data_IF_371055140890
#
_entry.id   IF_371055140890
#
_cell.length_a   1.000
_cell.length_b   1.000
_cell.length_c   1.000
_cell.angle_alpha   90.00
_cell.angle_beta   90.00
_cell.angle_gamma   90.00
#
_symmetry.space_group_name_H-M   'P 1'
#
loop_
_entity.id
_entity.type
_entity.pdbx_description
1 polymer ?
#
# COMPACT_ATOMS: atom_id res chain seq x y z
N UNK A 1 42.02 -23.27 -13.04
CA UNK A 1 41.28 -23.42 -14.25
C UNK A 1 39.76 -24.02 -14.02
N UNK A 2 38.58 -23.55 -14.10
CA UNK A 2 37.67 -23.73 -14.04
C UNK A 2 37.23 -25.04 -14.38
N UNK A 3 36.27 -25.53 -14.41
CA UNK A 3 35.50 -26.53 -15.28
C UNK A 3 34.54 -25.84 -16.18
N UNK A 4 34.95 -26.06 -17.89
CA UNK A 4 33.82 -25.83 -18.79
C UNK A 4 32.36 -25.67 -18.45
N UNK A 5 31.52 -24.63 -18.95
CA UNK A 5 29.38 -24.94 -18.83
C UNK A 5 29.27 -25.91 -19.26
N UNK A 6 30.42 -26.89 -20.22
CA UNK A 6 29.54 -27.77 -21.05
C UNK A 6 29.85 -29.36 -20.56
N UNK A 7 30.23 -28.96 -18.92
CA UNK A 7 30.51 -30.20 -18.44
C UNK A 7 29.66 -30.13 -16.83
N UNK A 8 28.51 -28.72 -17.29
CA UNK A 8 27.64 -28.60 -15.94
C UNK A 8 26.35 -28.87 -16.59
N UNK A 9 25.17 -29.40 -15.87
CA UNK A 9 23.98 -29.60 -16.10
C UNK A 9 23.21 -29.54 -15.02
N UNK A 10 22.06 -28.47 -15.28
CA UNK A 10 21.63 -27.83 -13.32
C UNK A 10 20.40 -28.12 -14.25
N UNK A 11 19.34 -28.86 -13.77
CA UNK A 11 17.97 -28.96 -13.97
C UNK A 11 16.96 -28.82 -13.11
N UNK A 12 16.49 -27.64 -13.18
CA UNK A 12 15.46 -27.16 -12.10
C UNK A 12 14.09 -28.12 -12.04
N UNK A 13 12.98 -28.20 -10.90
CA UNK A 13 12.37 -29.04 -11.22
C UNK A 13 11.01 -28.81 -12.17
N UNK A 14 10.61 -29.96 -12.76
CA UNK A 14 9.76 -29.64 -13.96
C UNK A 14 10.14 -29.24 -15.23
N UNK A 15 11.57 -29.33 -15.67
CA UNK A 15 12.47 -29.57 -16.53
C UNK A 15 13.10 -29.83 -16.99
N UNK A 16 13.57 -30.65 -18.13
CA UNK A 16 14.65 -31.84 -18.78
C UNK A 16 15.76 -31.20 -19.45
N UNK A 17 15.64 -30.03 -19.66
CA UNK A 17 16.61 -29.04 -20.03
C UNK A 17 17.28 -28.53 -19.18
N UNK A 18 18.83 -28.77 -19.36
CA UNK A 18 19.92 -27.60 -18.87
C UNK A 18 19.98 -26.01 -18.23
N UNK A 19 19.43 -25.38 -17.22
CA UNK A 19 19.43 -24.10 -17.01
C UNK A 19 20.76 -23.65 -17.58
N UNK A 20 20.51 -22.20 -18.27
CA UNK A 20 21.72 -21.17 -19.31
C UNK A 20 22.56 -20.91 -17.94
N UNK A 21 23.71 -21.20 -18.22
CA UNK A 21 24.85 -20.11 -17.65
C UNK A 21 24.75 -18.88 -17.73
N UNK A 22 24.99 -17.86 -16.99
CA UNK A 22 24.63 -16.47 -17.34
C UNK A 22 26.45 -16.00 -16.82
N UNK A 23 26.87 -17.01 -16.79
CA UNK A 23 28.49 -16.69 -16.87
C UNK A 23 29.64 -18.11 -17.22
N UNK A 24 30.72 -17.96 -17.70
CA UNK A 24 31.56 -19.18 -17.33
C UNK A 24 31.41 -19.42 -15.69
N UNK A 25 31.39 -21.43 -15.25
CA UNK A 25 31.48 -20.94 -14.00
C UNK A 25 33.20 -21.12 -13.75
N UNK A 26 32.91 -20.54 -12.01
CA UNK A 26 33.92 -20.34 -11.36
C UNK A 26 34.45 -21.67 -10.71
N UNK A 27 35.59 -22.08 -10.02
CA UNK A 27 35.93 -23.01 -8.94
C UNK A 27 35.08 -23.22 -8.19
N UNK A 28 34.50 -22.67 -7.64
CA UNK A 28 33.44 -22.60 -6.15
C UNK A 28 32.08 -21.78 -6.83
N UNK A 29 31.90 -20.96 -7.52
CA UNK A 29 30.56 -20.75 -7.92
C UNK A 29 30.49 -20.64 -9.26
N UNK A 30 28.90 -20.37 -9.54
CA UNK A 30 28.17 -20.54 -10.87
C UNK A 30 26.80 -19.33 -10.69
N UNK A 31 26.68 -18.47 -11.46
CA UNK A 31 25.15 -18.55 -11.70
C UNK A 31 24.34 -18.89 -12.93
N UNK A 32 22.87 -19.69 -12.90
CA UNK A 32 22.45 -19.81 -13.86
C UNK A 32 21.17 -19.47 -13.91
N UNK A 33 20.26 -18.63 -15.09
CA UNK A 33 19.08 -18.57 -15.80
C UNK A 33 17.82 -19.96 -14.85
N UNK A 34 17.14 -19.57 -14.09
CA UNK A 34 15.90 -20.04 -13.56
C UNK A 34 15.17 -20.12 -15.03
N UNK A 35 15.06 -21.21 -15.28
CA UNK A 35 14.13 -21.84 -16.78
C UNK A 35 12.64 -21.37 -16.77
N UNK A 36 12.36 -20.59 -17.80
CA UNK A 36 10.49 -20.48 -18.21
C UNK A 36 9.81 -21.48 -17.49
N UNK A 37 8.66 -21.86 -16.63
CA UNK A 37 7.98 -22.86 -16.31
C UNK A 37 8.63 -23.60 -15.16
N UNK A 38 9.85 -23.36 -14.83
CA UNK A 38 10.49 -23.99 -13.64
C UNK A 38 9.11 -24.44 -13.00
N UNK A 39 9.34 -25.68 -11.76
CA UNK A 39 8.82 -25.88 -10.69
C UNK A 39 9.45 -25.54 -9.63
N UNK A 40 8.66 -25.21 -8.43
CA UNK A 40 9.85 -25.28 -7.17
C UNK A 40 9.67 -26.96 -7.03
N UNK A 41 10.90 -27.30 -6.20
CA UNK A 41 11.66 -28.58 -5.50
C UNK A 41 12.78 -28.97 -6.20
N UNK A 42 13.60 -29.83 -5.87
CA UNK A 42 14.80 -30.16 -5.92
C UNK A 42 15.41 -29.62 -7.69
N UNK A 43 16.73 -29.36 -7.05
CA UNK A 43 17.60 -28.61 -7.98
C UNK A 43 18.14 -30.13 -8.31
N UNK A 44 18.65 -30.75 -9.59
CA UNK A 44 19.86 -31.16 -9.63
C UNK A 44 20.79 -30.79 -10.48
N UNK A 45 22.10 -31.30 -10.24
CA UNK A 45 23.47 -30.76 -11.04
C UNK A 45 24.40 -31.73 -10.47
N UNK A 46 24.18 -32.12 -12.38
CA UNK A 46 25.30 -33.28 -12.59
C UNK A 46 26.54 -32.49 -13.18
N UNK A 47 27.63 -32.86 -12.97
CA UNK A 47 29.25 -32.76 -13.15
C UNK A 47 29.82 -33.88 -14.04
N UNK A 48 29.83 -33.92 -15.13
CA UNK A 48 30.78 -34.79 -16.29
C UNK A 48 29.72 -35.86 -16.29
N UNK A 49 28.54 -35.48 -16.61
CA UNK A 49 27.53 -37.09 -15.89
C UNK A 49 27.10 -37.64 -14.73
N UNK A 50 28.14 -36.90 -14.03
CA UNK A 50 27.89 -37.16 -12.37
C UNK A 50 26.72 -36.82 -12.07
N UNK A 51 25.90 -37.28 -10.96
CA UNK A 51 24.59 -36.21 -10.21
C UNK A 51 25.79 -36.10 -8.92
N UNK A 52 25.74 -34.87 -8.45
CA UNK A 52 25.87 -34.33 -7.20
C UNK A 52 24.54 -34.33 -6.45
N UNK A 53 24.80 -34.14 -5.08
CA UNK A 53 23.72 -34.33 -4.24
C UNK A 53 23.78 -32.73 -3.73
N UNK A 54 22.33 -32.23 -4.02
CA UNK A 54 22.55 -30.72 -3.90
C UNK A 54 21.07 -30.65 -2.68
N UNK A 55 21.40 -30.46 -1.39
CA UNK A 55 20.74 -31.17 -0.21
C UNK A 55 19.72 -29.77 -0.25
N UNK A 56 19.00 -29.24 -1.26
CA UNK A 56 18.48 -27.58 -0.90
C UNK A 56 17.31 -28.12 -2.02
N UNK A 57 15.90 -27.48 -1.83
CA UNK A 57 14.92 -26.98 -3.06
C UNK A 57 15.11 -25.97 -3.66
N UNK A 58 14.44 -25.78 -4.12
CA UNK A 58 14.28 -23.95 -4.81
C UNK A 58 13.27 -23.69 -5.05
N UNK A 59 12.62 -22.90 -4.48
CA UNK A 59 11.02 -22.41 -4.61
C UNK A 59 11.07 -21.43 -5.93
N UNK A 60 10.14 -21.69 -6.40
CA UNK A 60 9.58 -20.98 -7.61
C UNK A 60 8.65 -20.05 -7.20
N UNK A 61 8.60 -18.85 -7.19
CA UNK A 61 7.97 -17.75 -6.95
C UNK A 61 7.28 -17.52 -8.41
N UNK A 62 5.95 -16.65 -8.23
CA UNK A 62 5.26 -16.15 -9.11
C UNK A 62 5.38 -14.69 -9.80
N UNK A 63 5.24 -14.41 -10.76
CA UNK A 63 4.98 -12.51 -10.63
C UNK A 63 4.23 -11.57 -9.90
N UNK A 64 4.94 -10.99 -9.04
CA UNK A 64 3.70 -10.19 -8.37
C UNK A 64 3.46 -9.38 -9.50
N UNK A 65 1.57 -8.64 -9.48
CA UNK A 65 1.34 -7.56 -10.18
C UNK A 65 0.51 -6.61 -9.52
N UNK A 66 0.29 -5.64 -9.74
CA UNK A 66 -0.71 -4.80 -9.37
C UNK A 66 -1.78 -4.98 -10.39
N UNK A 67 -3.01 -4.57 -9.60
CA UNK A 67 -4.41 -4.42 -10.76
C UNK A 67 -5.06 -2.94 -11.04
N UNK A 68 -5.01 -2.57 -9.82
CA UNK A 68 -6.03 -1.52 -9.35
C UNK A 68 -6.27 -0.54 -8.33
N UNK A 69 -6.03 0.87 -7.72
CA UNK A 69 -6.68 1.44 -6.67
C UNK A 69 -8.23 1.02 -6.12
N UNK A 70 -8.01 0.19 -4.68
CA UNK A 70 -9.23 0.17 -4.64
C UNK A 70 -10.36 1.22 -4.03
N UNK A 71 -11.10 1.09 -4.43
CA UNK A 71 -11.83 2.69 -3.96
C UNK A 71 -11.79 3.91 -5.04
N UNK A 72 -11.84 4.86 -4.60
CA UNK A 72 -11.10 6.09 -5.07
C UNK A 72 -9.74 6.27 -5.34
N UNK A 73 -9.37 6.46 -6.72
CA UNK A 73 -7.76 6.61 -6.71
C UNK A 73 -7.45 8.00 -6.38
N UNK A 74 -8.01 8.20 -5.17
CA UNK A 74 -7.71 9.80 -4.68
C UNK A 74 -7.81 9.88 -2.79
N UNK A 75 -7.05 10.58 -2.68
CA UNK A 75 -7.17 10.56 -0.92
C UNK A 75 -6.12 11.78 -0.16
N UNK A 76 -5.86 12.17 0.61
CA UNK A 76 -5.35 12.97 1.55
C UNK A 76 -4.24 12.62 2.10
N UNK A 77 -3.04 13.36 2.51
CA UNK A 77 -1.67 13.11 3.50
C UNK A 77 -1.85 12.68 4.28
N UNK A 78 -1.55 11.56 4.83
CA UNK A 78 -1.77 11.00 6.39
C UNK A 78 -3.08 9.77 6.28
N UNK A 79 -3.85 10.30 4.92
CA UNK A 79 -4.83 8.77 4.65
C UNK A 79 -4.44 7.45 4.25
N UNK A 80 -5.28 7.10 3.81
CA UNK A 80 -5.15 5.10 3.25
C UNK A 80 -5.24 5.21 1.91
N UNK A 81 -4.33 4.74 1.10
CA UNK A 81 -4.32 4.21 -0.15
C UNK A 81 -4.65 2.73 0.01
N UNK A 82 -5.93 1.74 -1.10
CA UNK A 82 -5.71 0.34 -0.69
C UNK A 82 -5.23 0.02 -2.16
N UNK A 83 -4.44 -0.72 -2.57
CA UNK A 83 -4.25 -1.28 -4.14
C UNK A 83 -4.09 -2.20 -4.28
N UNK A 84 -4.92 -3.33 -4.94
CA UNK A 84 -5.06 -5.04 -5.10
C UNK A 84 -4.47 -4.80 -6.30
N UNK A 85 -4.04 -6.52 -6.51
CA UNK A 85 -2.94 -7.32 -7.14
C UNK A 85 -2.96 -8.70 -6.92
N UNK A 86 -2.02 -9.45 -7.15
CA UNK A 86 -1.62 -11.17 -7.17
C UNK A 86 -0.16 -10.96 -6.46
N UNK A 87 0.05 -11.93 -6.13
CA UNK A 87 1.14 -12.41 -5.66
C UNK A 87 2.18 -11.31 -4.36
N UNK A 88 1.26 -10.10 -3.72
CA UNK A 88 1.60 -9.07 -2.97
C UNK A 88 2.46 -9.79 -1.84
N UNK A 89 2.40 -10.86 -1.53
CA UNK A 89 2.37 -11.80 0.29
C UNK A 89 3.63 -12.21 -0.13
N UNK A 90 4.65 -12.46 -1.21
CA UNK A 90 5.70 -13.14 -1.16
C UNK A 90 6.60 -13.07 0.32
N UNK A 91 7.05 -12.20 0.71
CA UNK A 91 7.58 -12.21 2.04
C UNK A 91 8.06 -13.42 2.79
N UNK A 92 7.09 -13.93 2.81
CA UNK A 92 7.51 -15.18 4.10
C UNK A 92 7.33 -16.92 2.97
N UNK A 93 8.65 -16.94 2.57
CA UNK A 93 8.98 -18.23 1.91
C UNK A 93 10.06 -19.25 2.86
N UNK A 94 10.29 -18.73 4.05
CA UNK A 94 10.52 -19.45 4.78
C UNK A 94 10.89 -19.23 6.56
N UNK A 95 10.55 -19.88 7.49
CA UNK A 95 10.18 -19.23 8.77
C UNK A 95 12.15 -18.39 9.05
N UNK A 96 12.35 -19.15 8.08
CA UNK A 96 14.43 -18.76 8.69
C UNK A 96 14.94 -17.82 7.98
N UNK A 97 14.34 -17.28 6.99
CA UNK A 97 14.49 -15.70 5.83
C UNK A 97 13.85 -14.73 6.10
N UNK A 98 14.30 -13.76 6.96
CA UNK A 98 13.51 -12.67 6.75
C UNK A 98 13.55 -11.96 5.63
N UNK A 99 12.80 -11.73 4.71
CA UNK A 99 12.53 -10.99 3.19
C UNK A 99 12.47 -9.32 3.35
N UNK A 100 12.93 -9.30 2.71
CA UNK A 100 12.38 -7.55 3.27
C UNK A 100 11.11 -7.32 2.76
N UNK A 101 10.13 -6.42 3.61
CA UNK A 101 9.10 -5.46 3.14
C UNK A 101 8.60 -5.43 1.88
N UNK A 102 7.43 -5.59 1.68
CA UNK A 102 7.35 -5.05 0.16
C UNK A 102 7.36 -3.54 0.84
N UNK A 103 8.07 -3.01 -0.30
CA UNK A 103 7.94 -1.42 -0.45
C UNK A 103 6.56 -0.65 -1.19
N UNK A 104 6.13 0.35 -1.05
CA UNK A 104 4.83 1.30 -2.34
C UNK A 104 6.11 2.39 -1.90
N UNK A 105 5.71 3.19 -3.24
CA UNK A 105 6.49 4.78 -3.23
C UNK A 105 5.45 5.40 -4.25
N UNK A 106 5.22 6.83 -3.95
CA UNK A 106 4.54 7.99 -4.28
C UNK A 106 5.38 8.95 -5.43
N UNK A 107 5.30 8.77 -6.32
CA UNK A 107 5.91 9.75 -7.47
C UNK A 107 5.35 10.73 -8.34
N UNK A 108 5.22 11.60 -7.73
CA UNK A 108 4.76 13.21 -8.18
C UNK A 108 5.05 12.76 -9.93
N UNK A 109 3.94 13.08 -10.55
CA UNK A 109 3.53 13.21 -12.01
C UNK A 109 4.28 14.69 -12.87
N UNK A 110 4.07 15.71 -11.99
CA UNK A 110 5.04 16.65 -12.31
C UNK A 110 6.41 16.46 -12.42
N UNK A 111 6.82 15.70 -11.76
CA UNK A 111 8.20 15.46 -11.65
C UNK A 111 8.75 15.72 -10.08
N UNK A 112 9.85 14.71 -9.53
CA UNK A 112 10.38 14.81 -8.13
C UNK A 112 10.63 13.19 -7.99
N UNK A 113 11.18 12.87 -7.13
CA UNK A 113 11.88 12.00 -6.39
C UNK A 113 10.39 11.16 -5.73
N UNK A 114 10.46 9.54 -5.65
CA UNK A 114 9.63 9.41 -5.24
C UNK A 114 9.75 9.11 -3.94
N UNK A 115 8.71 9.19 -2.97
CA UNK A 115 8.40 9.05 -1.70
C UNK A 115 7.97 7.70 -1.00
N UNK A 116 8.89 7.33 -0.23
CA UNK A 116 8.88 5.71 0.17
C UNK A 116 7.27 5.72 1.35
N UNK A 117 6.51 4.96 1.09
CA UNK A 117 5.04 5.03 2.14
C UNK A 117 5.19 3.65 2.92
N UNK A 118 5.22 4.22 3.83
CA UNK A 118 4.33 2.90 4.97
C UNK A 118 3.51 1.65 4.81
N UNK A 119 3.70 0.63 4.13
CA UNK A 119 2.75 -0.51 3.98
C UNK A 119 2.32 -1.08 5.39
N UNK A 120 0.69 -0.78 5.80
CA UNK A 120 0.18 -1.25 6.96
C UNK A 120 -0.28 -2.25 6.98
N UNK A 121 -0.99 -2.98 5.69
CA UNK A 121 -1.59 -4.57 5.88
C UNK A 121 -1.10 -4.90 4.24
N UNK A 122 -0.75 -6.29 5.00
CA UNK A 122 0.27 -6.92 3.31
C UNK A 122 -0.34 -8.07 3.06
N UNK A 123 -1.27 -8.48 2.07
CA UNK A 123 -1.78 -9.91 2.19
C UNK A 123 -1.50 -10.27 0.10
N UNK A 124 -1.64 -11.30 -0.17
CA UNK A 124 -1.34 -11.95 -1.60
C UNK A 124 -2.12 -11.23 -2.65
N UNK A 125 -3.58 -10.16 -2.31
CA UNK A 125 -4.35 -10.03 -3.11
C UNK A 125 -4.58 -7.89 -2.66
N UNK A 126 -3.83 -7.30 -1.37
CA UNK A 126 -3.97 -6.27 -1.42
C UNK A 126 -2.92 -6.23 -0.25
N UNK A 127 -2.76 -4.39 -0.52
CA UNK A 127 -1.73 -3.59 0.41
C UNK A 127 -2.75 -2.41 0.37
N UNK A 128 -2.66 -2.40 2.17
CA UNK A 128 -2.89 -1.11 2.80
C UNK A 128 -2.33 -0.20 2.88
N UNK A 129 -1.64 1.07 1.96
CA UNK A 129 -1.07 1.65 1.95
C UNK A 129 -0.77 3.11 2.94
N UNK A 130 -0.19 3.47 3.65
CA UNK A 130 0.06 5.01 4.61
C UNK A 130 0.23 5.87 3.79
N UNK A 131 -0.38 7.26 3.34
CA UNK A 131 -0.15 7.73 2.51
C UNK A 131 0.49 9.22 3.29
N UNK A 132 2.00 9.37 2.76
CA UNK A 132 2.88 9.92 3.44
C UNK A 132 2.27 11.07 3.58
N UNK A 133 2.82 12.05 5.24
CA UNK A 133 2.50 13.50 4.98
C UNK A 133 2.98 14.75 4.67
N UNK A 134 4.31 14.02 3.88
CA UNK A 134 4.89 15.06 3.48
C UNK A 134 4.14 15.14 2.02
N UNK A 135 3.34 14.66 1.05
CA UNK A 135 3.20 14.90 -0.29
C UNK A 135 2.07 16.12 -0.22
N UNK A 136 2.65 16.92 -1.37
CA UNK A 136 1.37 17.90 -1.33
C UNK A 136 0.67 17.80 -2.18
N UNK A 137 -0.59 18.13 -2.35
CA UNK A 137 -2.02 17.63 -3.58
C UNK A 137 -1.20 17.81 -4.68
N UNK A 138 -2.17 16.86 -5.63
CA UNK A 138 -1.66 16.64 -7.24
C UNK A 138 -1.54 15.60 -7.21
N UNK A 139 -0.90 15.06 -8.81
CA UNK A 139 -0.74 13.70 -9.29
C UNK A 139 0.32 13.35 -8.87
N UNK A 140 -0.10 11.91 -8.80
CA UNK A 140 0.76 10.72 -8.26
C UNK A 140 0.66 9.68 -9.03
N UNK A 141 1.85 8.40 -9.01
CA UNK A 141 1.83 7.31 -9.60
C UNK A 141 2.53 6.75 -8.51
N UNK A 142 1.32 5.40 -7.74
CA UNK A 142 1.84 4.51 -6.79
C UNK A 142 2.53 3.27 -7.88
N UNK A 143 3.67 3.19 -7.15
CA UNK A 143 4.65 1.92 -7.52
C UNK A 143 4.73 0.67 -6.16
N UNK A 144 5.44 -0.69 -6.74
CA UNK A 144 5.40 -1.29 -5.45
C UNK A 144 6.67 -1.85 -5.97
N UNK A 145 7.46 -1.91 -4.98
CA UNK A 145 8.69 -3.04 -5.11
C UNK A 145 8.47 -4.38 -4.27
N UNK A 146 8.64 -5.48 -4.63
CA UNK A 146 8.84 -6.78 -3.88
C UNK A 146 9.90 -6.77 -3.68
N UNK A 147 10.55 -8.10 -2.75
CA UNK A 147 11.82 -8.41 -2.27
C UNK A 147 12.82 -8.78 -3.72
N UNK A 148 11.68 -9.42 -4.29
CA UNK A 148 12.56 -10.05 -5.73
C UNK A 148 12.30 -9.40 -7.03
N UNK A 149 11.51 -8.15 -7.24
CA UNK A 149 11.17 -7.69 -8.13
C UNK A 149 10.38 -6.15 -8.29
N UNK A 150 10.66 -5.09 -9.12
CA UNK A 150 10.03 -3.89 -9.20
C UNK A 150 8.90 -4.65 -9.98
N UNK A 151 7.75 -4.04 -9.78
CA UNK A 151 6.31 -4.15 -10.39
C UNK A 151 6.47 -3.04 -11.59
N UNK A 152 6.39 -3.82 -12.69
CA UNK A 152 6.73 -2.14 -13.96
C UNK A 152 5.42 -1.39 -13.99
N UNK A 153 3.70 -1.96 -13.27
CA UNK A 153 2.62 -1.45 -13.66
C UNK A 153 2.59 -0.64 -12.53
N UNK A 154 2.35 0.79 -12.49
CA UNK A 154 2.23 1.91 -11.70
C UNK A 154 0.48 1.94 -11.72
N UNK A 155 -0.19 2.48 -10.64
CA UNK A 155 -1.24 2.93 -10.67
C UNK A 155 -1.35 4.96 -10.51
N UNK A 156 -2.32 5.52 -10.91
CA UNK A 156 -2.79 6.52 -10.80
C UNK A 156 -3.21 7.13 -9.42
N UNK A 157 -2.93 7.53 -8.75
CA UNK A 157 -3.37 8.49 -7.39
C UNK A 157 -3.35 10.17 -7.73
N UNK A 158 -4.53 10.60 -6.99
CA UNK A 158 -4.28 11.86 -6.99
C UNK A 158 -4.30 12.30 -5.30
N UNK A 159 -3.80 13.22 -5.03
CA UNK A 159 -3.33 13.35 -3.45
C UNK A 159 -4.43 15.15 -3.22
N UNK A 160 -5.62 14.77 -2.56
CA UNK A 160 -6.33 15.72 -2.47
C UNK A 160 -5.68 17.02 -1.78
N UNK A 161 -5.80 18.19 -1.79
CA UNK A 161 -5.87 19.45 -0.93
C UNK A 161 -6.49 19.03 0.65
N UNK A 162 -6.16 18.81 1.89
CA UNK A 162 -6.60 18.71 3.03
C UNK A 162 -8.06 19.28 3.44
N UNK A 163 -8.83 18.93 3.74
CA UNK A 163 -10.21 19.69 3.85
C UNK A 163 -10.02 20.73 5.04
N UNK A 164 -10.54 21.52 4.43
CA UNK A 164 -10.56 22.82 5.28
C UNK A 164 -12.44 23.47 6.14
N UNK A 165 -12.03 23.55 7.59
CA UNK A 165 -13.45 24.77 8.37
C UNK A 165 -13.20 25.87 8.02
N UNK A 166 -14.54 26.04 7.03
CA UNK A 166 -15.15 27.62 6.78
C UNK A 166 -15.51 27.91 7.64
N UNK A 167 -16.64 27.12 7.90
CA UNK A 167 -17.98 28.14 9.03
C UNK A 167 -18.62 26.88 9.87
N UNK A 168 -19.14 26.70 11.13
CA UNK A 168 -19.77 26.32 12.01
C UNK A 168 -20.72 27.41 12.93
N UNK A 169 -22.19 27.20 12.10
CA UNK A 169 -23.13 27.65 12.55
C UNK A 169 -24.50 26.81 13.06
N UNK A 170 -25.13 27.04 13.93
CA UNK A 170 -24.82 28.29 15.00
C UNK A 170 -24.28 27.52 16.01
N UNK A 171 -23.23 28.97 17.16
CA UNK A 171 -22.16 28.42 17.57
C UNK A 171 -23.15 28.15 19.46
N UNK A 172 -23.63 28.46 19.63
CA UNK A 172 -24.65 28.10 20.51
C UNK A 172 -26.23 27.68 20.56
N UNK A 173 -26.05 26.34 21.21
CA UNK A 173 -27.31 25.78 20.85
C UNK A 173 -28.06 24.83 21.74
N UNK A 174 -29.07 24.05 22.22
CA UNK A 174 -29.60 23.02 23.06
C UNK A 174 -29.60 21.99 22.60
N UNK A 175 -29.26 20.80 23.52
CA UNK A 175 -29.24 19.24 22.87
C UNK A 175 -30.19 19.20 21.71
N UNK A 176 -29.85 18.56 20.90
CA UNK A 176 -30.97 18.35 19.70
C UNK A 176 -30.66 19.27 18.70
N UNK A 177 -30.06 20.23 18.59
CA UNK A 177 -30.16 21.42 17.75
C UNK A 177 -29.14 21.04 16.61
N UNK A 178 -29.37 21.55 15.63
CA UNK A 178 -28.74 21.37 14.38
C UNK A 178 -28.16 22.11 14.09
N UNK A 179 -26.38 22.10 13.80
CA UNK A 179 -25.38 22.66 13.62
C UNK A 179 -25.04 22.72 11.98
N UNK A 180 -24.79 23.43 11.12
CA UNK A 180 -24.62 23.40 9.79
C UNK A 180 -22.73 23.62 9.68
N UNK A 181 -22.60 22.78 9.31
CA UNK A 181 -20.35 23.00 8.89
C UNK A 181 -20.84 22.91 7.33
N UNK A 182 -19.46 24.14 6.86
CA UNK A 182 -19.51 23.94 6.11
C UNK A 182 -17.85 23.85 5.20
N UNK A 183 -17.14 22.91 5.19
CA UNK A 183 -15.56 22.18 4.88
C UNK A 183 -15.65 22.76 3.36
N UNK A 184 -13.91 23.59 3.12
CA UNK A 184 -13.67 23.01 1.51
C UNK A 184 -12.84 21.81 1.28
N UNK A 185 -12.94 21.64 0.28
CA UNK A 185 -11.51 20.45 -0.26
C UNK A 185 -12.11 18.96 0.20
N UNK A 186 -13.15 18.66 0.35
CA UNK A 186 -14.21 17.71 1.48
C UNK A 186 -14.42 16.65 0.05
N UNK A 187 -13.95 16.82 -0.74
CA UNK A 187 -14.25 15.71 -2.25
C UNK A 187 -15.57 15.10 -1.77
N UNK A 188 -15.85 13.92 -2.41
CA UNK A 188 -17.28 13.00 -2.27
C UNK A 188 -16.95 12.22 -0.83
N UNK A 189 -17.61 12.80 0.07
CA UNK A 189 -17.27 12.02 0.96
C UNK A 189 -18.79 11.23 1.53
N UNK A 190 -18.68 9.68 1.98
CA UNK A 190 -19.98 9.42 2.97
C UNK A 190 -19.83 9.77 4.41
N UNK A 191 -21.20 9.95 5.40
CA UNK A 191 -21.10 10.11 6.27
C UNK A 191 -20.38 9.24 7.52
N UNK A 192 -20.46 8.10 6.91
CA UNK A 192 -19.08 7.66 7.66
C UNK A 192 -17.61 8.13 7.41
N UNK A 193 -17.72 9.13 7.05
CA UNK A 193 -16.15 9.53 6.73
C UNK A 193 -15.79 11.24 7.70
N UNK A 194 -16.67 11.23 8.45
CA UNK A 194 -16.69 12.67 9.03
C UNK A 194 -17.15 11.71 10.65
N UNK A 195 -16.11 12.36 11.46
CA UNK A 195 -16.47 12.29 12.50
C UNK A 195 -16.44 13.76 13.62
N UNK A 196 -17.44 13.95 13.83
CA UNK A 196 -17.29 15.19 15.34
C UNK A 196 -17.75 15.03 16.16
N UNK A 197 -17.03 15.69 17.34
CA UNK A 197 -17.00 15.76 18.82
C UNK A 197 -17.71 16.61 19.55
N UNK A 198 -18.57 16.66 20.33
CA UNK A 198 -18.76 18.05 21.51
C UNK A 198 -17.82 17.12 22.56
N UNK A 199 -16.91 17.96 23.10
CA UNK A 199 -15.66 17.30 23.93
C UNK A 199 -15.30 15.84 24.08
N UNK A 200 -16.23 14.51 24.35
CA UNK A 200 -16.13 13.20 24.51
C UNK A 200 -17.14 12.46 23.69
N UNK A 201 -18.63 13.51 23.96
CA UNK A 201 -19.37 12.77 22.96
C UNK A 201 -19.60 12.51 21.37
N UNK A 202 -19.73 11.83 20.79
CA UNK A 202 -19.55 12.00 19.25
C UNK A 202 -21.05 12.81 18.87
N UNK A 203 -20.96 13.22 17.63
CA UNK A 203 -22.58 14.02 17.09
C UNK A 203 -23.20 13.01 16.70
N UNK A 204 -24.46 12.78 16.62
CA UNK A 204 -25.14 12.17 15.96
C UNK A 204 -25.88 12.56 14.90
N UNK A 205 -26.44 11.72 14.42
CA UNK A 205 -27.71 12.53 12.69
C UNK A 205 -26.67 13.34 11.57
N UNK A 206 -25.73 12.83 11.09
CA UNK A 206 -24.64 13.72 10.00
C UNK A 206 -25.52 13.49 8.78
N UNK A 207 -26.26 14.62 8.46
CA UNK A 207 -26.79 14.68 7.22
C UNK A 207 -26.15 15.88 5.69
N UNK A 208 -25.58 14.47 5.02
CA UNK A 208 -24.65 15.29 3.88
C UNK A 208 -25.82 16.22 3.19
N UNK A 209 -25.51 17.63 2.87
CA UNK A 209 -26.12 18.87 1.94
C UNK A 209 -26.00 19.05 0.66
N UNK A 210 -24.40 19.02 0.64
CA UNK A 210 -23.89 19.05 -0.75
C UNK A 210 -21.88 18.97 -0.52
N UNK A 211 -21.23 19.27 -1.72
CA UNK A 211 -19.99 19.01 -1.66
C UNK A 211 -19.48 19.75 -0.68
N UNK A 212 -19.44 20.95 0.04
CA UNK A 212 -19.09 21.29 0.81
C UNK A 212 -19.50 21.40 2.08
N UNK A 213 -20.97 21.19 2.71
CA UNK A 213 -21.98 21.78 3.26
C UNK A 213 -22.35 20.06 4.01
N UNK A 214 -22.16 19.97 5.03
CA UNK A 214 -23.29 18.72 6.27
C UNK A 214 -23.96 19.22 7.42
N UNK A 215 -24.52 18.80 8.08
CA UNK A 215 -25.47 19.17 9.57
C UNK A 215 -25.14 17.96 10.28
N UNK A 216 -25.43 18.43 11.65
CA UNK A 216 -25.02 17.53 12.77
C UNK A 216 -25.98 17.86 13.83
N UNK A 217 -26.25 17.10 14.80
CA UNK A 217 -26.94 17.52 15.71
C UNK A 217 -26.29 17.16 16.90
N UNK A 218 -26.42 18.25 17.55
CA UNK A 218 -25.95 17.96 19.02
C UNK A 218 -26.39 17.31 19.91
N UNK A 219 -25.55 16.20 20.31
CA UNK A 219 -25.79 15.31 20.94
C UNK A 219 -26.02 15.16 22.63
N UNK A 220 -26.97 14.15 22.91
CA UNK A 220 -27.31 14.93 24.64
C UNK A 220 -25.93 14.83 25.43
N UNK A 221 -25.44 15.59 26.03
CA UNK A 221 -24.31 16.26 26.67
C UNK A 221 -24.32 16.19 28.32
N UNK A 222 -23.75 15.43 29.29
CA UNK A 222 -23.92 15.45 30.78
C UNK A 222 -23.09 17.17 31.35
N UNK A 223 -22.48 17.66 30.09
CA UNK A 223 -21.82 19.22 30.76
C UNK A 223 -22.44 20.08 30.05
N UNK A 224 -22.94 21.61 30.38
CA UNK A 224 -23.11 22.18 29.66
C UNK A 224 -22.22 23.74 30.26
N UNK A 225 -22.26 24.73 28.69
CA UNK A 225 -20.81 25.71 28.97
C UNK A 225 -20.45 25.43 27.66
N UNK A 226 -18.61 26.00 27.71
CA UNK A 226 -18.20 25.96 26.36
C UNK A 226 -17.47 24.54 26.20
N UNK A 227 -18.18 24.03 25.14
CA UNK A 227 -17.83 22.59 24.71
C UNK A 227 -16.55 22.31 24.07
N UNK A 228 -15.40 21.83 23.99
CA UNK A 228 -14.32 21.78 22.78
C UNK A 228 -15.17 21.68 21.34
N UNK A 229 -15.05 21.23 20.41
CA UNK A 229 -14.86 20.63 19.26
C UNK A 229 -14.41 20.11 18.56
N UNK A 230 -13.90 19.05 17.99
CA UNK A 230 -12.97 18.77 17.11
C UNK A 230 -13.58 17.54 15.72
N UNK A 231 -13.03 17.42 15.03
CA UNK A 231 -13.62 16.90 13.96
C UNK A 231 -12.82 16.41 12.66
N UNK A 232 -12.94 15.07 12.43
CA UNK A 232 -12.27 14.21 11.20
C UNK A 232 -12.34 14.37 10.03
N UNK A 233 -12.28 14.30 9.14
CA UNK A 233 -12.82 13.79 7.74
C UNK A 233 -11.78 13.00 7.23
N UNK A 234 -11.67 11.73 6.49
CA UNK A 234 -11.39 10.44 6.02
C UNK A 234 -9.65 10.23 7.11
N UNK A 235 -10.55 10.78 8.34
CA UNK A 235 -9.24 10.23 9.37
C UNK A 235 -8.33 11.80 9.28
N UNK A 236 -8.61 12.89 8.71
CA UNK A 236 -7.75 14.03 8.54
C UNK A 236 -8.34 14.99 9.62
N UNK A 237 -7.28 15.25 11.20
CA UNK A 237 -8.03 15.99 12.12
C UNK A 237 -8.37 17.35 11.04
N UNK A 238 -9.12 18.23 11.59
CA UNK A 238 -9.64 19.88 11.25
C UNK A 238 -9.64 19.95 12.42
N UNK A 239 -8.57 21.50 11.68
CA UNK A 239 -8.57 22.60 12.64
C UNK A 239 -10.07 23.52 12.89
N UNK A 240 -10.12 23.36 13.74
CA UNK A 240 -11.60 24.00 14.34
C UNK A 240 -11.09 25.37 14.61
N UNK A 241 -9.99 26.23 14.71
CA UNK A 241 -9.88 27.65 15.14
C UNK A 241 -10.13 27.72 16.39
N UNK A 242 -9.65 28.29 17.30
CA UNK A 242 -9.59 29.09 18.17
C UNK A 242 -10.53 30.49 18.54
#
# INVERSE_FOLDING_TARGET
LGVPSAHYKVLFSGKEESATFMAEPEMESFSVKVPEGAQSGEIKLNITDKPVNVPVAFTVLKHAALDAVKGEAAGYATGMASVSGTNLNQAVLDETVVLQPVKAFFTPKAGGDAVEAEVKTQEDELLDIQIPATLAPGDYTISVTTPFEKIEKTLDFEILPNPVLTSIEPLKGYVGAVVTVVAAHRGTIAKEDIQMMFGETPATDITIVDESTFTVKVPSLTTFGEIPLSMTIHGVEMNMGG
#
